data_IF_049313944782
#
_entry.id   IF_049313944782
#
_cell.length_a   1.000
_cell.length_b   1.000
_cell.length_c   1.000
_cell.angle_alpha   90.00
_cell.angle_beta   90.00
_cell.angle_gamma   90.00
#
_symmetry.space_group_name_H-M   'P 1'
#
loop_
_entity.id
_entity.type
_entity.pdbx_description
1 polymer ?
#
# COMPACT_ATOMS: atom_id res chain seq x y z
N UNK A 1 -36.70 -2.40 1.71
CA UNK A 1 -35.26 -2.90 0.83
C UNK A 1 -34.33 -1.61 0.90
N UNK A 2 -33.45 -1.98 1.59
CA UNK A 2 -32.39 -1.02 1.28
C UNK A 2 -30.92 -1.43 0.73
N UNK A 3 -30.91 -1.26 -0.70
CA UNK A 3 -30.05 -1.43 -1.82
C UNK A 3 -28.61 -0.75 -1.14
N UNK A 4 -27.83 -1.38 -0.36
CA UNK A 4 -26.54 -1.10 -0.56
C UNK A 4 -25.94 -1.00 -1.98
N UNK A 5 -25.00 -0.02 -2.42
CA UNK A 5 -24.63 -0.64 -3.44
C UNK A 5 -23.71 -1.57 -3.28
N UNK A 6 -23.52 -2.29 -4.20
CA UNK A 6 -22.17 -3.66 -3.66
C UNK A 6 -21.34 -2.98 -4.70
N UNK A 7 -19.68 -2.95 -4.16
CA UNK A 7 -19.15 -2.86 -4.66
C UNK A 7 -18.31 -1.48 -5.43
N UNK A 8 -17.84 -0.26 -4.50
CA UNK A 8 -16.32 0.04 -4.96
C UNK A 8 -15.17 -1.24 -4.90
N UNK A 9 -15.20 -1.24 -6.01
CA UNK A 9 -14.27 -2.45 -6.04
C UNK A 9 -13.09 -1.74 -5.97
N UNK A 10 -12.19 -1.95 -4.34
CA UNK A 10 -11.11 -1.45 -3.86
C UNK A 10 -10.14 -2.15 -4.30
N UNK A 11 -9.56 -0.80 -5.21
CA UNK A 11 -8.18 -1.77 -5.49
C UNK A 11 -6.70 -1.88 -4.49
N UNK A 12 -6.57 -3.36 -4.44
CA UNK A 12 -5.26 -3.19 -3.45
C UNK A 12 -4.20 -4.02 -3.98
N UNK A 13 -2.75 -3.00 -3.53
CA UNK A 13 -1.76 -3.01 -4.05
C UNK A 13 -0.98 -3.63 -2.66
N UNK A 14 -0.13 -5.09 -3.21
CA UNK A 14 0.78 -5.10 -1.94
C UNK A 14 2.21 -4.66 -2.78
N UNK A 15 2.78 -3.30 -1.69
CA UNK A 15 4.18 -3.11 -1.83
C UNK A 15 4.86 -3.55 -0.91
N UNK A 16 6.35 -4.00 -1.90
CA UNK A 16 7.58 -4.22 -1.14
C UNK A 16 8.51 -2.83 -0.95
N UNK A 17 8.53 -2.74 0.44
CA UNK A 17 9.74 -1.69 0.50
C UNK A 17 11.12 -2.11 1.18
N UNK A 18 12.22 -1.50 0.99
CA UNK A 18 13.36 -1.88 1.51
C UNK A 18 13.45 -0.36 2.47
N UNK A 19 14.07 -1.20 4.14
CA UNK A 19 14.63 -0.01 4.33
C UNK A 19 15.99 -0.50 5.34
N UNK A 20 17.19 -0.15 4.78
CA UNK A 20 18.40 -0.59 5.48
C UNK A 20 19.20 -2.30 4.75
N UNK A 21 18.40 -2.73 4.28
CA UNK A 21 18.17 -4.24 4.39
C UNK A 21 17.16 -4.96 4.85
N UNK A 22 16.04 -3.83 5.43
CA UNK A 22 14.94 -4.67 6.13
C UNK A 22 13.42 -4.32 4.84
N UNK A 23 12.75 -5.70 4.67
CA UNK A 23 11.80 -5.58 3.76
C UNK A 23 10.93 -5.85 4.36
N UNK A 24 9.85 -4.24 4.09
CA UNK A 24 8.72 -3.68 4.69
C UNK A 24 7.90 -4.45 3.91
N UNK A 25 6.49 -4.75 3.97
CA UNK A 25 5.63 -5.46 3.19
C UNK A 25 4.18 -4.44 3.54
N UNK A 26 3.66 -3.90 2.51
CA UNK A 26 2.48 -2.99 2.94
C UNK A 26 1.19 -2.63 2.19
N UNK A 27 0.30 -3.41 2.73
CA UNK A 27 -1.51 -3.27 1.80
C UNK A 27 -1.60 -1.82 1.55
N UNK A 28 -1.97 -1.15 0.35
CA UNK A 28 -2.83 -0.02 0.00
C UNK A 28 -3.63 0.06 -0.73
N UNK A 29 -4.56 0.12 0.13
CA UNK A 29 -6.20 0.17 -0.73
C UNK A 29 -6.59 1.63 -1.43
N UNK A 30 -6.81 1.69 -2.53
CA UNK A 30 -7.34 2.81 -3.42
C UNK A 30 -8.84 2.39 -3.59
N UNK A 31 -9.53 3.52 -4.14
CA UNK A 31 -10.64 3.68 -4.79
C UNK A 31 -10.70 3.46 -6.36
N UNK A 32 -9.80 3.96 -6.83
CA UNK A 32 -9.65 3.86 -8.37
C UNK A 32 -7.79 3.47 -8.03
N UNK A 33 -7.77 2.86 -9.73
CA UNK A 33 -6.38 2.11 -10.03
C UNK A 33 -5.57 3.31 -10.20
N UNK A 34 -4.47 2.96 -9.09
CA UNK A 34 -3.53 4.02 -9.62
C UNK A 34 -2.03 4.36 -10.15
N UNK A 35 -1.12 5.24 -10.68
CA UNK A 35 -0.52 4.64 -11.03
C UNK A 35 1.17 4.60 -10.49
N UNK A 36 2.36 3.50 -10.59
CA UNK A 36 3.41 3.46 -9.78
C UNK A 36 3.95 4.30 -9.10
N UNK A 37 3.81 5.67 -9.56
CA UNK A 37 4.83 7.02 -8.61
C UNK A 37 3.57 7.26 -7.73
N UNK A 38 1.98 7.10 -8.22
CA UNK A 38 1.52 7.22 -6.86
C UNK A 38 1.04 6.30 -6.05
N UNK A 39 1.01 5.11 -5.99
CA UNK A 39 1.35 4.29 -5.18
C UNK A 39 2.69 3.85 -4.88
N UNK A 40 4.01 4.26 -5.05
CA UNK A 40 5.14 4.60 -4.33
C UNK A 40 4.49 5.49 -3.16
N UNK A 41 4.33 6.40 -3.98
CA UNK A 41 3.50 7.60 -2.81
C UNK A 41 3.14 6.97 -0.98
N UNK A 42 2.22 6.62 -2.02
CA UNK A 42 1.16 5.80 -0.67
C UNK A 42 2.07 4.69 -0.30
N UNK A 43 2.83 3.77 -0.91
CA UNK A 43 2.92 2.75 0.20
C UNK A 43 4.42 3.18 1.24
N UNK A 44 5.00 3.79 0.49
CA UNK A 44 5.71 4.67 1.65
C UNK A 44 5.33 5.25 3.12
N UNK A 45 4.30 6.49 2.67
CA UNK A 45 3.59 6.91 4.17
C UNK A 45 2.81 5.65 4.64
N UNK A 46 2.30 4.67 4.40
CA UNK A 46 1.65 3.54 5.00
C UNK A 46 3.08 2.75 5.81
N UNK A 47 4.05 2.97 5.28
CA UNK A 47 5.08 2.12 5.93
C UNK A 47 5.91 3.10 6.79
N UNK A 48 5.70 4.50 6.83
CA UNK A 48 5.81 5.48 7.60
C UNK A 48 4.95 5.47 9.25
N UNK A 49 3.49 5.06 8.84
CA UNK A 49 2.36 5.12 9.54
C UNK A 49 3.09 3.88 10.22
N UNK A 50 2.46 2.79 9.57
CA UNK A 50 2.93 1.48 10.13
C UNK A 50 4.32 1.50 11.43
N UNK A 51 5.43 2.08 11.02
CA UNK A 51 6.22 2.31 12.08
C UNK A 51 6.56 3.11 12.63
N UNK A 52 5.64 4.58 12.67
CA UNK A 52 5.22 5.41 13.80
C UNK A 52 4.29 4.70 15.05
N UNK A 53 3.32 3.59 14.46
CA UNK A 53 2.96 3.08 15.60
C UNK A 53 3.50 1.99 16.23
N UNK A 54 4.42 1.65 15.70
CA UNK A 54 6.09 0.93 16.37
C UNK A 54 6.31 1.85 17.36
N UNK A 55 6.50 2.76 17.45
CA UNK A 55 7.51 4.12 17.80
C UNK A 55 8.83 4.17 17.20
N UNK A 56 9.20 3.80 15.93
CA UNK A 56 10.20 3.63 14.52
C UNK A 56 9.48 5.71 14.43
N UNK A 57 10.72 6.65 14.71
CA UNK A 57 10.33 7.36 13.33
C UNK A 57 11.33 7.23 11.99
N UNK A 58 10.13 7.18 10.99
CA UNK A 58 11.51 7.04 9.70
C UNK A 58 10.48 8.37 8.47
N UNK A 59 11.41 8.63 7.71
CA UNK A 59 11.56 9.48 6.96
C UNK A 59 11.27 8.27 5.38
N UNK A 60 10.93 9.53 4.87
CA UNK A 60 10.10 9.15 3.45
C UNK A 60 11.79 8.33 2.37
N UNK A 61 12.73 9.13 2.51
CA UNK A 61 14.17 8.82 1.64
C UNK A 61 14.93 7.58 2.36
N UNK A 62 13.83 7.02 3.68
CA UNK A 62 14.88 5.79 3.93
C UNK A 62 14.42 4.61 3.43
N UNK A 63 13.18 4.71 2.34
CA UNK A 63 12.48 3.44 2.12
C UNK A 63 12.63 3.14 0.51
N UNK A 64 13.40 2.62 -0.24
CA UNK A 64 13.87 1.98 -1.88
C UNK A 64 12.49 0.98 -1.96
N UNK A 65 11.53 1.39 -3.28
CA UNK A 65 11.17 0.63 -3.47
C UNK A 65 11.09 -0.46 -4.18
N UNK A 66 11.03 -1.42 -3.31
CA UNK A 66 11.51 -3.03 -4.14
C UNK A 66 10.53 -3.37 -5.72
N UNK A 67 9.19 -3.27 -5.09
CA UNK A 67 7.91 -3.65 -5.98
C UNK A 67 6.65 -3.44 -5.68
N UNK A 68 5.53 -3.76 -6.57
CA UNK A 68 4.77 -3.84 -6.32
C UNK A 68 3.53 -5.10 -6.99
N UNK A 69 2.69 -5.61 -6.30
CA UNK A 69 1.54 -6.34 -7.34
C UNK A 69 0.29 -5.92 -6.72
N UNK A 70 -0.01 -5.63 -7.77
CA UNK A 70 -2.27 -5.76 -7.65
C UNK A 70 -2.96 -6.67 -7.28
N UNK A 71 -3.28 -6.93 -6.24
CA UNK A 71 -4.24 -8.23 -5.88
C UNK A 71 -5.62 -7.70 -6.53
N UNK A 72 -5.82 -8.65 -7.68
CA UNK A 72 -7.15 -8.90 -8.15
C UNK A 72 -7.91 -9.94 -7.58
N UNK A 73 -8.99 -9.54 -6.53
CA UNK A 73 -10.05 -10.20 -6.36
C UNK A 73 -10.29 -11.15 -7.09
N UNK A 74 -10.20 -12.54 -7.14
CA UNK A 74 -9.92 -13.82 -8.05
C UNK A 74 -11.98 -13.59 -8.06
N UNK A 75 -12.16 -13.43 -9.05
CA UNK A 75 -13.64 -13.49 -9.32
C UNK A 75 -13.83 -15.12 -10.15
N UNK A 76 -14.09 -15.95 -9.15
CA UNK A 76 -14.61 -17.06 -9.14
C UNK A 76 -16.42 -17.02 -10.35
#
# INVERSE_FOLDING_TARGET
>A
MNYRPKSATEHRYICVLDRDGWRITVNVFTPRPVTKDELRGLAIDRAIDHLAITGIDAQPDEFEPVGFREVTPYVD
#
